data_IF_862791567646
#
_entry.id   IF_862791567646
#
_cell.length_a   1.000
_cell.length_b   1.000
_cell.length_c   1.000
_cell.angle_alpha   90.00
_cell.angle_beta   90.00
_cell.angle_gamma   90.00
#
_symmetry.space_group_name_H-M   'P 1'
#
loop_
_entity.id
_entity.type
_entity.pdbx_description
1 polymer ?
#
# COMPACT_ATOMS: atom_id res chain seq x y z
N UNK A 1 25.30 28.65 -37.47
CA UNK A 1 24.30 27.67 -38.17
C UNK A 1 23.83 26.42 -37.24
N UNK A 2 25.00 25.74 -36.46
CA UNK A 2 25.01 24.81 -35.69
C UNK A 2 23.95 24.44 -34.49
N UNK A 3 24.19 26.13 -33.66
CA UNK A 3 23.37 26.05 -32.92
C UNK A 3 21.52 26.52 -33.15
N UNK A 4 21.56 26.78 -34.09
CA UNK A 4 19.78 26.96 -34.51
C UNK A 4 19.41 25.36 -35.04
N UNK A 5 20.01 24.53 -35.91
CA UNK A 5 19.82 23.43 -35.86
C UNK A 5 19.73 22.27 -34.19
N UNK A 6 20.60 22.89 -33.50
CA UNK A 6 20.73 21.83 -32.76
C UNK A 6 19.25 22.27 -31.70
N UNK A 7 19.03 23.73 -31.40
CA UNK A 7 17.45 24.16 -30.77
C UNK A 7 16.49 23.87 -31.53
N UNK A 8 15.88 23.54 -32.97
CA UNK A 8 15.17 23.07 -33.73
C UNK A 8 15.05 21.63 -33.13
N UNK A 9 16.23 20.78 -33.02
CA UNK A 9 15.86 19.50 -33.01
C UNK A 9 15.09 19.21 -31.92
N UNK A 10 15.90 20.02 -30.86
CA UNK A 10 15.64 19.53 -29.01
C UNK A 10 14.07 19.77 -29.13
N UNK A 11 13.41 21.30 -29.54
CA UNK A 11 11.59 21.19 -29.71
C UNK A 11 11.03 20.02 -30.61
N UNK A 12 11.48 20.19 -31.63
CA UNK A 12 10.76 18.75 -32.43
C UNK A 12 11.06 17.67 -31.11
N UNK A 13 12.10 17.20 -31.10
CA UNK A 13 12.09 15.86 -29.61
C UNK A 13 10.70 16.47 -28.99
N UNK A 14 10.92 17.37 -28.08
CA UNK A 14 10.07 18.13 -27.02
C UNK A 14 8.35 17.44 -27.74
N UNK A 15 7.85 17.87 -28.69
CA UNK A 15 6.61 17.83 -29.34
C UNK A 15 6.48 16.38 -30.00
N UNK A 16 7.79 15.63 -30.37
CA UNK A 16 7.42 14.05 -30.19
C UNK A 16 7.39 13.54 -28.85
N UNK A 17 8.08 13.65 -28.31
CA UNK A 17 7.34 13.52 -26.74
C UNK A 17 6.07 13.71 -26.17
N UNK A 18 5.70 14.84 -26.20
CA UNK A 18 4.48 15.29 -26.22
C UNK A 18 3.39 14.85 -26.63
N UNK A 19 3.43 14.45 -27.72
CA UNK A 19 2.42 13.92 -28.57
C UNK A 19 2.31 12.16 -28.55
N UNK A 20 3.55 11.87 -27.96
CA UNK A 20 3.96 10.18 -27.70
C UNK A 20 2.70 10.17 -26.08
N UNK A 21 3.74 10.62 -25.22
CA UNK A 21 2.78 10.54 -24.04
C UNK A 21 0.93 10.85 -23.94
N UNK A 22 0.87 12.34 -24.97
CA UNK A 22 -0.44 12.57 -24.64
C UNK A 22 -1.57 11.59 -25.45
N UNK A 23 -0.84 10.66 -26.73
CA UNK A 23 -1.33 9.31 -27.47
C UNK A 23 -1.41 8.26 -25.81
N UNK A 24 -0.78 8.25 -25.14
CA UNK A 24 -1.05 6.98 -23.83
C UNK A 24 -1.94 7.43 -23.04
N UNK A 25 -2.31 8.91 -22.87
CA UNK A 25 -2.97 9.34 -22.34
C UNK A 25 -4.44 9.42 -23.26
N UNK A 26 -4.29 9.49 -23.71
CA UNK A 26 -6.05 9.94 -24.62
C UNK A 26 -6.84 8.43 -24.43
N UNK A 27 -7.88 8.54 -24.10
CA UNK A 27 -8.96 7.27 -23.41
C UNK A 27 -9.07 6.80 -24.99
N UNK A 28 -8.24 5.39 -25.07
CA UNK A 28 -8.44 3.98 -25.92
C UNK A 28 -10.04 4.29 -25.69
N UNK A 29 -10.88 3.33 -27.01
CA UNK A 29 -11.77 3.29 -27.29
C UNK A 29 -12.82 2.14 -25.82
N UNK A 30 -12.39 2.08 -24.95
CA UNK A 30 -12.91 1.09 -24.33
C UNK A 30 -14.55 2.44 -23.43
N UNK A 31 -15.56 2.17 -23.42
CA UNK A 31 -16.58 2.29 -23.14
C UNK A 31 -16.97 2.86 -21.56
N UNK A 32 -15.74 3.02 -21.00
CA UNK A 32 -15.26 3.62 -19.84
C UNK A 32 -15.82 4.62 -19.09
N UNK A 33 -16.45 5.16 -18.30
CA UNK A 33 -16.15 6.13 -18.01
C UNK A 33 -15.39 6.36 -17.15
N UNK A 34 -14.72 7.89 -17.05
CA UNK A 34 -13.56 8.56 -16.18
C UNK A 34 -12.88 10.02 -16.47
N UNK A 35 -12.34 10.50 -15.47
CA UNK A 35 -12.11 11.99 -15.44
C UNK A 35 -10.99 11.80 -16.66
N UNK A 36 -10.64 13.17 -17.27
CA UNK A 36 -9.37 13.59 -18.12
C UNK A 36 -8.25 13.33 -17.43
N UNK A 37 -7.12 13.04 -17.51
CA UNK A 37 -6.06 12.78 -16.96
C UNK A 37 -5.31 13.90 -17.39
N UNK A 38 -4.66 14.26 -16.78
CA UNK A 38 -3.09 15.27 -16.52
C UNK A 38 -2.28 14.88 -16.99
N UNK A 39 -0.99 14.78 -18.07
CA UNK A 39 -0.26 15.07 -18.30
C UNK A 39 0.81 14.67 -17.10
N UNK A 40 1.67 13.06 -16.70
CA UNK A 40 2.64 12.99 -15.72
C UNK A 40 2.29 12.79 -14.33
N UNK A 41 0.76 13.88 -13.89
CA UNK A 41 0.10 13.39 -12.73
C UNK A 41 -0.51 12.53 -12.83
N UNK A 42 -1.87 11.90 -14.03
CA UNK A 42 -3.11 11.26 -14.20
C UNK A 42 -4.13 12.06 -13.34
N UNK A 43 -4.75 11.53 -12.75
CA UNK A 43 -5.91 12.07 -12.02
C UNK A 43 -5.57 12.49 -10.56
N UNK A 44 -4.51 12.36 -9.74
CA UNK A 44 -3.77 12.62 -8.64
C UNK A 44 -3.82 14.32 -8.35
N UNK A 45 -3.96 15.47 -9.16
CA UNK A 45 -4.31 16.96 -8.87
C UNK A 45 -5.40 16.74 -8.40
N UNK A 46 -6.05 16.29 -9.53
CA UNK A 46 -7.53 16.68 -9.73
C UNK A 46 -9.06 15.92 -8.50
N UNK A 47 -8.07 14.60 -8.18
CA UNK A 47 -8.37 14.00 -6.96
C UNK A 47 -8.61 15.18 -5.56
N UNK A 48 -7.42 15.78 -5.58
CA UNK A 48 -6.67 16.23 -4.00
C UNK A 48 -6.28 15.22 -3.52
N UNK A 49 -5.15 14.00 -3.75
CA UNK A 49 -5.03 13.42 -2.98
C UNK A 49 -3.10 14.01 -2.86
N UNK A 50 -2.92 14.06 -3.83
CA UNK A 50 -1.44 14.92 -3.68
C UNK A 50 -1.63 16.60 -3.41
N UNK A 51 -2.58 17.23 -2.94
CA UNK A 51 -2.71 18.58 -2.24
C UNK A 51 -3.12 17.98 -0.33
N UNK A 52 -3.73 16.94 0.01
CA UNK A 52 -4.11 16.40 1.30
C UNK A 52 -5.59 16.51 1.20
N UNK A 53 -6.61 17.65 -0.12
CA UNK A 53 -7.33 17.94 0.43
C UNK A 53 -8.65 16.77 0.49
N UNK A 54 -8.21 15.87 -0.07
CA UNK A 54 -9.22 14.63 -0.07
C UNK A 54 -8.13 12.85 0.32
N UNK A 55 -8.87 12.37 1.07
CA UNK A 55 -8.62 10.90 1.17
C UNK A 55 -9.07 10.02 -0.43
N UNK A 56 -8.12 9.23 -0.16
CA UNK A 56 -8.47 8.01 -1.57
C UNK A 56 -9.98 7.53 -1.32
N UNK A 57 -10.00 6.98 -0.14
CA UNK A 57 -11.54 6.80 0.07
C UNK A 57 -12.72 7.45 -0.04
N UNK A 58 -12.66 9.01 -0.15
CA UNK A 58 -13.69 9.96 -0.81
C UNK A 58 -13.37 10.28 -2.19
N UNK A 59 -12.08 10.14 -2.83
CA UNK A 59 -12.31 10.38 -4.42
C UNK A 59 -13.08 8.93 -5.00
N UNK A 60 -12.48 7.82 -4.44
CA UNK A 60 -13.29 6.65 -5.16
C UNK A 60 -14.51 6.85 -4.52
N UNK A 61 -15.42 7.57 -3.58
CA UNK A 61 -16.88 7.40 -3.21
C UNK A 61 -17.64 8.34 -3.84
N UNK A 62 -16.82 9.53 -4.17
CA UNK A 62 -17.13 10.58 -4.83
C UNK A 62 -17.34 9.90 -7.12
N UNK A 63 -16.42 9.34 -7.23
CA UNK A 63 -15.82 8.57 -8.32
C UNK A 63 -17.30 7.93 -8.67
N UNK A 64 -17.24 6.90 -7.58
CA UNK A 64 -18.54 6.20 -7.96
C UNK A 64 -20.22 6.27 -7.80
N UNK A 65 -20.36 7.81 -7.23
CA UNK A 65 -21.12 8.65 -7.51
C UNK A 65 -21.70 8.97 -8.77
N UNK A 66 -20.46 9.36 -9.54
CA UNK A 66 -20.44 10.04 -10.96
C UNK A 66 -20.54 8.71 -11.80
N UNK A 67 -19.98 7.81 -11.51
CA UNK A 67 -19.12 7.08 -12.81
C UNK A 67 -19.64 5.67 -12.33
N UNK A 68 -20.93 5.61 -11.46
CA UNK A 68 -21.24 3.89 -11.33
C UNK A 68 -20.24 2.83 -10.57
N UNK A 69 -20.27 1.42 -10.77
CA UNK A 69 -19.28 0.64 -9.67
C UNK A 69 -18.08 0.56 -11.14
N UNK A 70 -17.87 1.01 -11.81
CA UNK A 70 -17.20 0.55 -12.78
C UNK A 70 -16.60 1.69 -13.22
N UNK A 71 -15.07 2.71 -12.86
CA UNK A 71 -14.67 3.53 -13.74
C UNK A 71 -12.84 3.75 -14.04
N UNK A 72 -12.71 4.20 -15.02
CA UNK A 72 -11.08 4.57 -15.28
C UNK A 72 -10.80 5.68 -14.28
N UNK A 73 -9.18 5.57 -13.51
CA UNK A 73 -8.75 6.29 -12.79
C UNK A 73 -6.86 6.03 -13.21
N UNK A 74 -6.38 7.46 -12.93
CA UNK A 74 -5.16 7.48 -14.26
C UNK A 74 -4.33 7.70 -12.55
N UNK A 75 -3.40 6.38 -12.03
CA UNK A 75 -2.24 6.73 -11.57
C UNK A 75 -1.37 7.27 -11.70
N UNK A 76 -0.80 8.33 -12.12
CA UNK A 76 0.69 9.27 -12.20
C UNK A 76 0.20 8.53 -13.95
N UNK A 77 1.55 8.10 -14.50
CA UNK A 77 1.45 7.31 -16.04
C UNK A 77 0.35 6.33 -15.99
N UNK A 78 -0.20 5.40 -14.95
CA UNK A 78 -0.50 4.10 -14.72
C UNK A 78 -2.34 4.09 -14.91
N UNK A 79 -2.55 3.96 -15.84
CA UNK A 79 -4.25 3.60 -16.18
C UNK A 79 -4.96 2.31 -14.96
N UNK A 80 -5.12 2.58 -14.08
CA UNK A 80 -6.51 1.55 -13.24
C UNK A 80 -7.72 1.92 -13.81
N UNK A 81 -8.06 0.77 -13.76
CA UNK A 81 -9.45 0.58 -13.46
C UNK A 81 -10.11 -0.12 -12.07
N UNK A 82 -10.87 0.88 -11.79
CA UNK A 82 -11.38 0.42 -10.36
C UNK A 82 -12.91 -0.04 -10.29
N UNK A 83 -13.17 -0.60 -9.75
CA UNK A 83 -14.31 -1.54 -9.30
C UNK A 83 -14.93 -1.38 -8.15
N UNK A 84 -15.54 -0.95 -7.79
CA UNK A 84 -16.48 -0.66 -6.86
C UNK A 84 -17.79 -1.99 -6.18
N UNK A 85 -18.17 -2.78 -7.13
CA UNK A 85 -19.37 -3.54 -6.64
C UNK A 85 -18.84 -5.08 -6.53
N UNK A 86 -19.58 -5.58 -5.66
CA UNK A 86 -18.98 -6.98 -4.59
C UNK A 86 -18.72 -8.05 -5.91
N UNK A 87 -19.61 -8.35 -7.02
CA UNK A 87 -19.41 -8.90 -7.85
C UNK A 87 -18.11 -9.08 -8.59
N UNK A 88 -17.68 -7.50 -8.58
CA UNK A 88 -16.39 -7.74 -9.50
C UNK A 88 -15.38 -8.22 -8.46
N UNK A 89 -15.15 -7.37 -7.51
CA UNK A 89 -14.29 -8.27 -6.11
C UNK A 89 -14.23 -9.73 -6.31
N UNK A 90 -15.44 -10.19 -6.33
CA UNK A 90 -15.39 -11.61 -6.39
C UNK A 90 -15.00 -12.07 -6.98
N UNK A 91 -15.07 -11.90 -8.52
CA UNK A 91 -14.38 -12.53 -9.95
C UNK A 91 -12.74 -12.08 -9.68
N UNK A 92 -12.22 -10.90 -9.32
CA UNK A 92 -10.98 -10.39 -9.59
C UNK A 92 -10.25 -11.03 -8.40
N UNK A 93 -10.88 -11.83 -7.22
CA UNK A 93 -10.23 -12.54 -6.53
C UNK A 93 -10.52 -14.14 -6.56
N UNK A 94 -11.48 -14.56 -7.08
CA UNK A 94 -11.87 -15.98 -7.71
C UNK A 94 -10.89 -16.26 -8.69
N UNK A 95 -10.95 -15.63 -10.13
CA UNK A 95 -9.74 -15.91 -10.91
C UNK A 95 -7.90 -15.03 -10.32
N UNK A 96 -7.33 -15.44 -9.88
CA UNK A 96 -6.18 -15.42 -9.84
C UNK A 96 -5.06 -15.75 -10.51
N UNK A 97 -5.69 -16.46 -11.51
CA UNK A 97 -4.60 -16.70 -12.44
C UNK A 97 -4.55 -15.21 -14.10
N UNK A 98 -5.93 -14.90 -13.89
CA UNK A 98 -6.35 -13.46 -14.72
C UNK A 98 -5.76 -12.19 -13.73
N UNK A 99 -5.95 -12.16 -12.91
CA UNK A 99 -5.30 -10.79 -12.11
C UNK A 99 -4.40 -11.16 -10.84
N UNK A 100 -3.12 -10.77 -11.13
CA UNK A 100 -1.86 -10.94 -10.23
C UNK A 100 -1.87 -9.45 -10.00
N UNK A 101 -0.72 -9.58 -8.39
CA UNK A 101 -0.71 -8.20 -8.49
C UNK A 101 0.46 -7.09 -8.69
N UNK A 102 -0.23 -6.07 -8.83
CA UNK A 102 0.73 -5.05 -9.79
C UNK A 102 1.85 -4.91 -8.77
N UNK A 103 2.81 -4.72 -9.51
CA UNK A 103 4.15 -4.11 -8.74
C UNK A 103 4.51 -2.55 -8.79
N UNK A 104 3.46 -1.46 -8.96
CA UNK A 104 3.14 -0.29 -8.73
C UNK A 104 3.16 0.53 -7.41
N UNK A 105 2.89 -0.37 -6.78
CA UNK A 105 3.02 -0.44 -4.72
C UNK A 105 3.93 -0.30 -4.36
N UNK A 106 4.55 -1.50 -4.65
CA UNK A 106 6.33 -2.29 -3.97
C UNK A 106 7.53 -1.99 -4.60
N UNK A 107 7.48 -1.14 -5.37
CA UNK A 107 9.04 -0.43 -5.48
C UNK A 107 10.26 0.26 -4.72
N UNK A 108 9.28 0.81 -3.34
CA UNK A 108 10.12 1.22 -2.13
C UNK A 108 9.84 0.08 -1.37
N UNK A 109 8.96 -0.99 -0.82
CA UNK A 109 9.08 -1.80 0.11
C UNK A 109 10.16 -3.17 -0.53
N UNK A 110 10.42 -2.99 -1.65
CA UNK A 110 11.49 -3.94 -2.20
C UNK A 110 13.10 -3.65 -1.66
N UNK A 111 12.92 -2.58 -1.74
CA UNK A 111 14.78 -1.68 -1.01
C UNK A 111 14.52 -2.20 0.48
N UNK A 112 14.00 -2.37 1.31
CA UNK A 112 13.62 -2.02 2.61
C UNK A 112 13.51 -4.13 2.82
N UNK A 113 12.44 -4.91 2.27
CA UNK A 113 12.14 -6.02 2.75
C UNK A 113 12.60 -6.76 1.05
N UNK A 114 13.47 -7.11 0.64
CA UNK A 114 14.28 -8.07 -0.70
C UNK A 114 12.63 -9.32 -0.64
N UNK A 115 12.41 -9.33 -1.81
CA UNK A 115 11.87 -10.64 -1.65
C UNK A 115 10.81 -11.33 -0.57
N UNK A 116 10.33 -10.20 0.57
CA UNK A 116 8.82 -10.16 1.10
C UNK A 116 8.11 -10.54 0.31
N UNK A 117 6.87 -11.35 1.06
CA UNK A 117 5.71 -11.90 0.24
C UNK A 117 4.73 -10.95 -0.34
N UNK A 118 5.07 -10.00 0.31
CA UNK A 118 3.82 -8.61 -0.13
C UNK A 118 3.99 -8.03 -1.51
N UNK A 119 5.34 -8.09 -1.57
CA UNK A 119 6.19 -7.92 -3.24
C UNK A 119 6.21 -9.49 -4.39
N UNK A 120 6.51 -10.08 -3.51
CA UNK A 120 6.47 -11.47 -4.58
C UNK A 120 5.28 -11.55 -5.43
N UNK A 121 5.45 -12.06 -6.95
CA UNK A 121 4.40 -12.16 -7.40
C UNK A 121 4.38 -13.22 -8.47
N UNK A 122 3.22 -13.58 -8.50
CA UNK A 122 2.72 -15.47 -9.05
C UNK A 122 3.34 -16.59 -8.85
N UNK A 123 3.84 -17.42 -9.58
CA UNK A 123 4.49 -18.76 -8.82
C UNK A 123 5.30 -18.55 -7.21
N UNK A 124 6.56 -17.81 -7.01
CA UNK A 124 7.32 -17.05 -6.23
C UNK A 124 6.17 -17.09 -5.36
N UNK A 125 5.37 -16.01 -4.93
CA UNK A 125 4.42 -15.93 -4.31
C UNK A 125 3.02 -16.99 -3.54
N UNK A 126 3.20 -17.89 -4.79
CA UNK A 126 2.40 -19.26 -3.87
C UNK A 126 3.28 -20.01 -3.81
N UNK A 127 4.53 -20.00 -3.48
CA UNK A 127 5.53 -21.66 -3.33
C UNK A 127 6.10 -20.31 -1.74
N UNK A 128 6.34 -19.09 -1.55
CA UNK A 128 6.18 -18.33 0.07
C UNK A 128 4.66 -18.84 0.87
N UNK A 129 3.80 -18.41 0.23
CA UNK A 129 2.54 -18.77 0.95
C UNK A 129 2.37 -20.26 2.07
N UNK A 130 2.73 -20.93 0.48
CA UNK A 130 2.95 -22.76 0.74
C UNK A 130 3.39 -22.81 2.61
N UNK A 131 4.89 -22.24 2.32
CA UNK A 131 4.84 -22.35 3.48
C UNK A 131 4.48 -21.76 4.76
N UNK A 132 4.25 -20.36 4.50
CA UNK A 132 3.98 -19.52 5.88
C UNK A 132 2.28 -20.18 6.31
N UNK A 133 1.45 -20.36 5.43
CA UNK A 133 -0.07 -21.03 5.32
C UNK A 133 -0.19 -21.99 6.62
N UNK A 134 0.82 -23.29 6.85
CA UNK A 134 0.71 -23.89 8.00
C UNK A 134 1.12 -23.43 9.60
N UNK A 135 1.54 -22.13 9.23
CA UNK A 135 2.06 -21.26 10.81
C UNK A 135 1.17 -20.51 11.31
N UNK A 136 0.10 -20.10 10.24
CA UNK A 136 -1.27 -19.41 10.73
C UNK A 136 -2.62 -20.51 10.99
N UNK A 137 -1.99 -21.65 10.96
CA UNK A 137 -3.07 -22.22 11.44
C UNK A 137 -3.71 -22.33 12.81
N UNK A 138 -5.32 -22.19 13.15
CA UNK A 138 -5.75 -22.28 14.04
C UNK A 138 -4.86 -22.81 15.85
N UNK A 139 -4.68 -24.35 15.21
CA UNK A 139 -3.93 -25.35 15.92
C UNK A 139 -2.67 -24.36 16.60
N UNK A 140 -1.76 -24.08 15.36
CA UNK A 140 -0.54 -23.07 15.62
C UNK A 140 -0.68 -21.94 17.12
N UNK A 141 -1.87 -20.97 16.30
CA UNK A 141 -2.17 -19.96 17.10
C UNK A 141 -2.51 -19.99 18.72
N UNK A 142 -3.54 -21.20 18.53
CA UNK A 142 -3.89 -21.65 20.24
C UNK A 142 -2.73 -22.15 20.92
N UNK A 143 -1.43 -22.30 20.31
CA UNK A 143 -0.27 -22.39 21.25
C UNK A 143 0.00 -21.61 21.52
N UNK A 144 0.19 -20.28 20.77
CA UNK A 144 0.55 -19.03 21.85
C UNK A 144 -0.38 -18.20 22.33
N UNK A 145 -1.50 -18.60 22.65
CA UNK A 145 -2.38 -17.82 23.54
C UNK A 145 -2.21 -17.18 25.00
N UNK A 146 -1.41 -18.50 25.55
CA UNK A 146 -1.21 -17.95 26.91
C UNK A 146 0.05 -17.36 27.07
N UNK A 147 1.39 -16.76 25.44
CA UNK A 147 2.25 -15.72 25.54
C UNK A 147 1.65 -14.65 25.01
N UNK A 148 0.38 -14.63 24.39
CA UNK A 148 -0.57 -13.28 24.24
C UNK A 148 -0.96 -13.01 25.13
N UNK A 149 -1.76 -13.49 26.54
CA UNK A 149 -2.64 -13.13 27.37
C UNK A 149 -1.20 -12.44 28.41
N UNK A 150 -0.17 -13.01 28.52
CA UNK A 150 1.11 -12.73 28.83
C UNK A 150 1.33 -11.24 28.60
N UNK A 151 1.50 -11.10 27.73
CA UNK A 151 1.66 -9.97 26.78
C UNK A 151 1.00 -9.03 26.66
N UNK A 152 -0.03 -9.50 27.04
CA UNK A 152 -1.63 -8.59 27.49
C UNK A 152 -1.46 -7.63 29.00
N UNK A 153 -1.80 -8.79 29.56
CA UNK A 153 -1.47 -8.61 31.14
C UNK A 153 -0.12 -7.58 31.62
N UNK A 154 0.84 -7.23 30.77
CA UNK A 154 2.13 -6.78 30.82
C UNK A 154 1.79 -5.34 30.50
N UNK A 155 1.13 -5.48 28.96
CA UNK A 155 0.96 -4.46 28.76
C UNK A 155 -0.29 -3.30 29.28
N UNK A 156 -1.21 -3.80 29.82
CA UNK A 156 -2.08 -3.65 30.71
C UNK A 156 -1.47 -2.79 32.25
N UNK A 157 -0.65 -3.89 32.70
CA UNK A 157 0.34 -3.40 34.24
C UNK A 157 0.90 -1.67 33.61
N UNK A 158 1.66 -2.14 32.53
CA UNK A 158 3.02 -0.94 32.15
C UNK A 158 2.03 0.47 31.63
N UNK A 159 0.64 0.09 31.05
CA UNK A 159 -0.09 1.71 30.49
C UNK A 159 -1.01 1.77 30.79
N UNK A 160 -1.68 1.52 32.04
CA UNK A 160 -3.08 1.55 32.14
C UNK A 160 -3.12 1.83 33.94
N UNK A 161 -2.39 2.93 34.42
CA UNK A 161 -2.76 3.50 35.66
C UNK A 161 -4.37 3.89 35.90
N UNK A 162 -4.44 4.20 37.17
CA UNK A 162 -6.44 4.66 37.34
C UNK A 162 -6.37 5.83 37.62
N UNK A 163 -4.86 6.80 37.30
CA UNK A 163 -5.04 8.34 37.25
C UNK A 163 -4.53 8.57 36.07
N UNK A 164 -4.00 7.95 34.98
CA UNK A 164 -3.67 8.72 33.83
C UNK A 164 -4.85 8.43 32.39
N UNK A 165 -5.25 9.76 32.14
CA UNK A 165 -5.93 9.80 30.90
C UNK A 165 -4.83 9.11 29.80
N UNK A 166 -5.09 8.21 28.95
CA UNK A 166 -4.39 7.39 27.62
C UNK A 166 -4.82 8.23 26.85
N UNK A 167 -3.65 9.05 25.86
CA UNK A 167 -3.57 10.04 24.91
C UNK A 167 -3.65 9.34 23.24
N UNK A 168 -2.40 8.42 23.10
CA UNK A 168 -1.85 7.80 22.42
C UNK A 168 -2.10 5.96 22.53
N UNK A 169 -3.72 5.84 21.72
CA UNK A 169 -4.20 4.56 21.84
C UNK A 169 -3.34 3.76 20.67
N UNK A 170 -3.10 4.66 19.21
CA UNK A 170 -2.36 3.89 18.42
C UNK A 170 -1.06 3.48 18.49
N UNK A 171 -0.34 4.42 19.15
CA UNK A 171 1.23 3.78 19.21
C UNK A 171 1.53 2.71 20.62
N UNK A 172 0.47 2.89 21.80
CA UNK A 172 0.15 1.67 22.71
C UNK A 172 -0.28 0.12 22.10
N UNK A 173 -1.27 0.24 20.91
CA UNK A 173 -1.17 -0.53 20.52
C UNK A 173 -0.57 -1.43 19.50
N UNK A 174 0.32 -0.51 18.76
CA UNK A 174 1.43 -0.88 18.27
C UNK A 174 2.81 -1.55 18.66
N UNK A 175 3.11 -0.88 20.03
CA UNK A 175 4.07 -1.51 20.74
C UNK A 175 3.71 -2.93 21.59
N UNK A 176 2.09 -3.02 22.06
CA UNK A 176 1.54 -4.80 22.33
C UNK A 176 1.30 -5.51 20.95
N UNK A 177 1.64 -4.70 20.22
CA UNK A 177 1.17 -5.79 18.83
C UNK A 177 2.95 -6.37 18.33
N UNK A 178 3.82 -5.36 18.63
CA UNK A 178 5.18 -5.60 18.06
C UNK A 178 5.50 -6.58 19.12
N UNK A 179 5.22 -6.63 20.45
CA UNK A 179 5.82 -7.52 21.53
C UNK A 179 5.21 -8.73 21.57
N UNK A 180 4.04 -8.79 21.07
CA UNK A 180 3.15 -10.23 20.69
C UNK A 180 4.36 -10.79 19.39
N UNK A 181 4.16 -10.07 18.59
CA UNK A 181 4.78 -10.71 16.90
C UNK A 181 6.53 -10.91 17.75
N UNK A 182 7.24 -9.92 18.27
CA UNK A 182 8.60 -10.32 18.30
C UNK A 182 8.27 -11.43 19.87
N UNK A 183 7.63 -11.98 20.47
CA UNK A 183 7.82 -13.07 21.84
C UNK A 183 7.86 -14.39 20.64
N UNK A 184 6.21 -14.01 19.90
CA UNK A 184 5.91 -15.41 19.36
C UNK A 184 7.03 -15.99 17.60
N UNK A 185 7.41 -15.11 17.66
CA UNK A 185 7.98 -15.20 15.84
C UNK A 185 9.52 -15.46 16.06
N UNK A 186 9.80 -14.87 17.06
CA UNK A 186 11.61 -14.69 17.54
C UNK A 186 12.10 -15.20 18.77
N UNK A 187 10.94 -15.45 19.72
CA UNK A 187 11.18 -15.26 21.27
C UNK A 187 12.41 -13.81 21.79
N UNK A 188 11.43 -13.18 21.31
CA UNK A 188 12.42 -11.86 21.59
C UNK A 188 11.36 -11.08 22.44
N UNK A 189 11.57 -10.35 23.76
CA UNK A 189 11.07 -9.56 24.45
C UNK A 189 11.15 -8.25 24.41
N UNK A 190 10.45 -7.43 23.51
CA UNK A 190 10.99 -6.00 23.23
C UNK A 190 10.72 -4.90 24.02
N UNK A 191 10.38 -5.29 25.19
CA UNK A 191 10.41 -4.43 26.89
C UNK A 191 11.50 -4.87 27.79
N UNK A 192 12.27 -5.61 27.33
CA UNK A 192 14.06 -5.61 27.64
C UNK A 192 14.33 -5.19 27.55
N UNK A 193 14.49 -4.79 25.84
CA UNK A 193 15.41 -3.99 24.79
C UNK A 193 14.87 -2.38 24.60
N UNK A 194 13.91 -2.08 25.41
CA UNK A 194 13.08 -0.37 25.13
C UNK A 194 14.70 0.29 25.68
N UNK A 195 15.85 0.35 25.39
CA UNK A 195 16.55 1.28 24.71
C UNK A 195 16.51 1.97 23.51
N UNK A 196 15.87 3.17 23.34
CA UNK A 196 15.50 4.27 22.47
C UNK A 196 15.23 3.61 20.81
N UNK A 197 16.73 3.16 20.59
CA UNK A 197 16.97 2.93 19.05
C UNK A 197 15.64 1.83 18.40
N UNK A 198 15.59 0.92 18.96
CA UNK A 198 14.55 0.04 18.88
C UNK A 198 12.82 0.63 17.96
N UNK A 199 12.45 1.03 19.25
CA UNK A 199 11.47 2.27 19.30
C UNK A 199 11.58 3.54 17.64
N UNK A 200 12.84 4.00 17.35
CA UNK A 200 13.09 5.00 16.45
C UNK A 200 13.16 4.02 14.83
N UNK A 201 13.83 2.83 15.20
CA UNK A 201 13.66 2.48 13.93
C UNK A 201 12.29 2.06 13.18
N UNK A 202 11.66 1.07 14.25
CA UNK A 202 10.39 1.05 13.85
C UNK A 202 9.05 2.35 13.42
N UNK A 203 9.19 2.95 14.18
CA UNK A 203 8.88 4.64 13.75
C UNK A 203 9.07 5.15 12.21
N UNK A 204 10.50 4.85 11.94
CA UNK A 204 10.63 5.30 10.82
C UNK A 204 10.12 4.74 9.86
N UNK A 205 10.77 3.28 10.37
CA UNK A 205 9.81 2.41 8.83
C UNK A 205 8.59 2.02 8.71
N UNK A 206 7.66 2.32 9.97
CA UNK A 206 6.07 2.79 9.84
C UNK A 206 5.63 4.11 9.58
N UNK A 207 6.56 5.01 9.50
CA UNK A 207 6.28 6.37 8.79
C UNK A 207 6.33 6.55 7.21
N UNK A 208 7.48 5.36 6.80
CA UNK A 208 7.64 5.14 5.48
C UNK A 208 6.82 4.25 4.74
N UNK A 209 6.13 3.76 5.46
CA UNK A 209 4.76 2.38 5.18
C UNK A 209 3.66 2.96 4.57
N UNK A 210 3.20 4.25 5.54
CA UNK A 210 1.75 5.23 5.24
C UNK A 210 2.38 6.23 4.07
#
# INVERSE_FOLDING_TARGET
>A
MVSIIVATLFVFVIILTYIYLKRGYSPSLDDLSGIKSHIFFGNLINSGILTGKSTSRQVVLDYKRRFGDKFQYWFSSHRCLVFCGLEHAQIIFADRHTFEQSPLFFGNIDLICPSDIIILTSAKWKRHIRVLLPMLRRAKIIGHLETIVQCADRFIDQNFHPDQVHRDLVSSCQLFAMNVIGLIEFGCDFDMYADSLMKEAFYDITSYAM
#
